data_IF_347405002850
#
_entry.id   IF_347405002850
#
_cell.length_a   1.000
_cell.length_b   1.000
_cell.length_c   1.000
_cell.angle_alpha   90.00
_cell.angle_beta   90.00
_cell.angle_gamma   90.00
#
_symmetry.space_group_name_H-M   'P 1'
#
loop_
_entity.id
_entity.type
_entity.pdbx_description
1 polymer ?
#
# COMPACT_ATOMS: atom_id res chain seq x y z
N UNK A 1 -9.12 4.78 11.15
CA UNK A 1 -8.11 4.70 9.59
C UNK A 1 -7.38 6.16 9.86
N UNK A 2 -8.18 6.64 9.77
CA UNK A 2 -7.85 8.57 8.81
C UNK A 2 -7.24 8.96 10.43
N UNK A 3 -7.40 8.96 11.47
CA UNK A 3 -6.64 9.50 12.36
C UNK A 3 -4.94 8.93 12.69
N UNK A 4 -4.76 7.46 11.86
CA UNK A 4 -3.28 7.27 11.93
C UNK A 4 -2.73 7.79 10.93
N UNK A 5 -3.67 7.88 9.57
CA UNK A 5 -2.95 8.54 8.68
C UNK A 5 -2.34 9.76 8.66
N UNK A 6 -3.18 10.61 9.34
CA UNK A 6 -2.84 11.72 9.34
C UNK A 6 -1.51 11.91 10.64
N UNK A 7 -1.54 11.17 11.91
CA UNK A 7 -0.25 11.30 12.12
C UNK A 7 0.95 10.53 11.85
N UNK A 8 0.97 9.79 10.88
CA UNK A 8 2.11 9.56 9.71
C UNK A 8 2.26 10.46 8.60
N UNK A 9 1.22 11.09 8.40
CA UNK A 9 1.27 12.21 7.52
C UNK A 9 2.38 13.53 8.52
N UNK A 10 1.58 13.78 9.55
CA UNK A 10 2.11 15.16 10.21
C UNK A 10 4.00 14.90 10.40
N UNK A 11 3.99 12.97 11.16
CA UNK A 11 5.28 13.04 11.65
C UNK A 11 6.10 12.68 10.31
N UNK A 12 5.75 12.63 9.15
CA UNK A 12 6.89 12.84 8.11
C UNK A 12 6.85 14.40 7.40
N UNK A 13 6.14 14.66 7.92
CA UNK A 13 5.99 16.53 7.13
C UNK A 13 7.26 16.96 8.24
N UNK A 14 7.03 16.99 9.50
CA UNK A 14 7.83 16.97 10.33
C UNK A 14 9.33 17.04 10.86
N UNK A 15 9.69 16.10 9.63
CA UNK A 15 10.97 15.55 9.24
C UNK A 15 11.48 15.58 7.96
N UNK A 16 10.76 16.48 7.32
CA UNK A 16 10.44 17.05 5.80
C UNK A 16 10.85 15.91 4.89
N UNK A 17 10.65 14.47 5.20
CA UNK A 17 10.49 13.45 4.73
C UNK A 17 9.26 13.44 3.03
N UNK A 18 8.44 14.55 3.33
CA UNK A 18 7.50 14.74 2.44
C UNK A 18 8.16 15.50 1.54
N UNK A 19 9.39 16.02 0.95
CA UNK A 19 10.07 16.93 0.53
C UNK A 19 11.32 15.78 -0.32
N UNK A 20 11.42 14.93 0.44
CA UNK A 20 12.20 14.19 -0.24
C UNK A 20 11.93 13.26 -1.57
N UNK A 21 12.78 12.68 -2.30
CA UNK A 21 13.00 12.21 -3.71
C UNK A 21 11.68 11.04 -3.49
N UNK A 22 10.64 10.84 -4.70
CA UNK A 22 9.80 10.12 -4.42
C UNK A 22 10.55 8.58 -5.23
N UNK A 23 11.19 8.32 -6.09
CA UNK A 23 12.33 7.75 -6.10
C UNK A 23 12.92 6.92 -5.08
N UNK A 24 13.23 7.43 -4.17
CA UNK A 24 14.33 6.92 -3.38
C UNK A 24 13.16 6.34 -2.31
N UNK A 25 12.02 6.97 -2.38
CA UNK A 25 10.57 6.49 -1.39
C UNK A 25 10.23 5.20 -1.61
N UNK A 26 10.14 4.91 -3.48
CA UNK A 26 9.63 3.76 -3.65
C UNK A 26 11.03 2.41 -3.34
N UNK A 27 12.06 2.95 -3.75
CA UNK A 27 13.30 2.03 -3.05
C UNK A 27 13.06 0.89 -1.60
N UNK A 28 12.35 2.18 -1.14
CA UNK A 28 12.26 2.33 0.62
C UNK A 28 11.20 1.15 0.59
N UNK A 29 9.73 1.43 -0.12
CA UNK A 29 8.25 1.05 -0.45
C UNK A 29 8.49 -0.88 -0.86
N UNK A 30 9.53 -0.97 -1.40
CA UNK A 30 10.14 -2.10 -1.82
C UNK A 30 10.69 -2.92 -1.06
N UNK A 31 12.15 -2.10 -0.34
CA UNK A 31 12.36 -2.93 1.04
C UNK A 31 11.89 -3.88 1.85
N UNK A 32 10.26 -2.68 2.56
CA UNK A 32 9.53 -3.31 3.40
C UNK A 32 8.72 -4.34 2.77
N UNK A 33 8.42 -4.39 1.64
CA UNK A 33 7.44 -5.63 0.84
C UNK A 33 8.28 -6.91 0.80
N UNK A 34 10.06 -6.42 0.62
CA UNK A 34 11.34 -7.37 0.60
C UNK A 34 10.79 -8.37 2.24
N UNK A 35 10.88 -7.23 3.28
CA UNK A 35 10.56 -8.00 4.57
C UNK A 35 9.60 -8.94 4.99
N UNK A 36 8.71 -7.91 4.56
CA UNK A 36 7.46 -8.69 4.73
C UNK A 36 7.07 -10.08 3.86
N UNK A 37 7.51 -10.43 2.76
CA UNK A 37 7.74 -11.71 2.28
C UNK A 37 8.98 -12.52 2.69
N UNK A 38 9.68 -11.92 3.49
CA UNK A 38 10.46 -12.50 4.38
C UNK A 38 10.17 -12.90 5.26
N UNK A 39 9.10 -12.60 6.01
CA UNK A 39 8.60 -13.07 7.21
C UNK A 39 7.89 -13.89 7.09
N UNK A 40 7.01 -13.69 6.25
CA UNK A 40 5.76 -15.15 5.90
C UNK A 40 6.95 -16.14 5.05
N UNK A 41 7.81 -16.38 4.76
CA UNK A 41 8.66 -17.14 4.19
C UNK A 41 9.15 -18.07 5.33
N UNK A 42 9.22 -16.89 6.67
CA UNK A 42 9.70 -17.81 7.78
C UNK A 42 9.03 -17.83 9.01
N UNK A 43 7.90 -17.77 8.64
CA UNK A 43 6.79 -18.00 9.78
C UNK A 43 7.20 -17.30 10.94
N UNK A 44 7.18 -15.89 10.56
CA UNK A 44 7.87 -15.35 11.94
C UNK A 44 6.38 -14.11 11.73
N UNK A 45 5.42 -14.32 12.60
CA UNK A 45 4.28 -13.70 13.09
C UNK A 45 4.89 -11.66 13.60
N UNK A 46 5.76 -11.80 14.16
CA UNK A 46 6.18 -10.63 14.80
C UNK A 46 6.44 -9.90 13.55
N UNK A 47 7.50 -10.22 12.97
CA UNK A 47 8.28 -9.84 12.05
C UNK A 47 7.02 -9.43 10.85
N UNK A 48 6.25 -10.39 10.34
CA UNK A 48 4.63 -10.21 9.37
C UNK A 48 4.24 -8.80 9.92
N UNK A 49 3.97 -8.50 11.08
CA UNK A 49 3.00 -7.53 12.13
C UNK A 49 3.54 -6.39 11.73
N UNK A 50 4.92 -6.17 11.66
CA UNK A 50 6.17 -4.80 11.70
C UNK A 50 5.79 -4.16 10.45
N UNK A 51 6.15 -5.31 9.58
CA UNK A 51 6.90 -5.10 8.02
C UNK A 51 5.19 -4.76 7.51
N UNK A 52 4.16 -5.06 7.70
CA UNK A 52 3.09 -4.53 7.42
C UNK A 52 2.66 -3.27 7.57
N UNK A 53 3.16 -3.13 8.79
CA UNK A 53 3.10 -1.59 9.08
C UNK A 53 4.09 -1.15 8.48
N UNK A 54 5.46 -1.07 8.31
CA UNK A 54 6.41 -0.62 7.34
C UNK A 54 6.07 0.05 5.63
N UNK A 55 5.32 -1.17 5.41
CA UNK A 55 4.91 -1.32 3.83
C UNK A 55 3.47 0.08 3.99
N UNK A 56 2.26 -0.24 5.01
CA UNK A 56 1.34 1.00 5.04
C UNK A 56 2.16 2.38 5.23
N UNK A 57 3.26 2.42 6.05
CA UNK A 57 3.80 3.43 6.42
C UNK A 57 4.81 4.36 5.08
N UNK A 58 5.29 3.25 4.47
CA UNK A 58 6.63 3.93 3.39
C UNK A 58 5.17 4.43 2.30
N UNK A 59 4.22 3.22 1.88
CA UNK A 59 3.27 3.92 0.79
C UNK A 59 2.23 4.98 1.35
N UNK A 60 1.95 5.80 2.32
CA UNK A 60 1.64 6.93 2.52
C UNK A 60 2.58 7.93 2.42
N UNK A 61 3.94 7.92 3.09
CA UNK A 61 4.86 9.14 2.82
C UNK A 61 5.00 9.19 1.17
N UNK A 62 4.98 8.33 1.00
CA UNK A 62 4.79 7.74 -1.10
C UNK A 62 4.16 9.01 -1.39
N UNK A 63 3.03 8.27 -1.35
CA UNK A 63 1.54 9.47 -1.62
C UNK A 63 1.75 10.79 -1.23
N UNK A 64 2.19 11.14 -0.05
CA UNK A 64 2.16 12.71 0.11
C UNK A 64 3.35 13.47 -0.81
N UNK A 65 4.43 12.34 -1.04
CA UNK A 65 5.50 12.81 -1.73
C UNK A 65 5.21 13.17 -3.36
N UNK A 66 4.58 12.58 -3.84
CA UNK A 66 3.86 12.82 -5.07
C UNK A 66 2.58 13.53 -5.10
N UNK A 67 2.06 13.95 -4.07
CA UNK A 67 1.01 15.06 -4.19
C UNK A 67 1.80 16.24 -3.74
N UNK A 68 2.60 16.31 -2.94
CA UNK A 68 3.53 17.78 -3.05
C UNK A 68 4.82 17.89 -3.93
N UNK A 69 4.53 17.23 -4.81
CA UNK A 69 5.09 17.27 -6.40
C UNK A 69 4.33 17.56 -7.48
N UNK A 70 2.94 17.48 -7.19
CA UNK A 70 2.06 17.76 -8.20
C UNK A 70 1.60 16.61 -9.03
N UNK A 71 2.73 15.68 -8.37
CA UNK A 71 2.40 14.47 -9.74
C UNK A 71 0.33 13.89 -10.13
N UNK A 72 -0.07 13.84 -8.43
CA UNK A 72 -1.19 13.64 -7.97
C UNK A 72 -2.06 14.33 -7.24
N UNK A 73 -3.30 14.51 -7.03
CA UNK A 73 -3.40 15.19 -6.21
C UNK A 73 -4.70 14.19 -5.30
N UNK A 74 -5.34 13.37 -5.47
CA UNK A 74 -5.49 12.39 -4.64
C UNK A 74 -4.61 11.32 -3.45
N UNK A 75 -5.29 12.00 -2.22
CA UNK A 75 -4.75 11.37 -0.97
C UNK A 75 -4.92 9.77 -0.79
N UNK A 76 -4.42 8.83 -0.17
CA UNK A 76 -4.22 7.45 -0.16
C UNK A 76 -5.26 6.76 0.50
N UNK A 77 -6.28 7.86 0.85
CA UNK A 77 -7.63 7.49 1.26
C UNK A 77 -8.58 7.44 -0.09
N UNK A 78 -8.53 8.47 -0.84
CA UNK A 78 -9.26 8.37 -2.26
C UNK A 78 -8.72 7.47 -3.47
N UNK A 79 -7.79 6.85 -3.26
CA UNK A 79 -6.96 5.97 -3.96
C UNK A 79 -7.41 4.65 -3.47
N UNK A 80 -7.84 4.75 -2.39
CA UNK A 80 -8.31 2.83 -1.54
C UNK A 80 -9.96 3.24 -1.92
N UNK A 81 -10.26 4.29 -2.08
CA UNK A 81 -11.75 4.39 -2.57
C UNK A 81 -11.90 3.82 -3.50
N UNK A 82 -11.51 4.10 -4.74
CA UNK A 82 -11.45 4.30 -5.73
C UNK A 82 -10.89 2.90 -5.92
N UNK A 83 -9.90 2.07 -5.82
CA UNK A 83 -9.94 0.69 -5.94
C UNK A 83 -10.71 -0.12 -5.21
N UNK A 84 -11.71 0.37 -3.97
CA UNK A 84 -12.83 -0.30 -3.80
C UNK A 84 -13.98 -0.15 -4.28
N UNK A 85 -14.20 0.92 -4.91
CA UNK A 85 -15.40 0.63 -5.92
C UNK A 85 -15.21 0.12 -7.30
N UNK A 86 -13.97 -0.33 -7.80
CA UNK A 86 -13.38 -1.21 -8.93
C UNK A 86 -13.67 -2.70 -7.88
N UNK A 87 -13.70 -3.20 -6.87
CA UNK A 87 -13.66 -4.70 -6.63
C UNK A 87 -14.98 -4.95 -5.79
N UNK A 88 -16.21 -3.92 -5.04
CA UNK A 88 -16.73 -4.08 -4.37
C UNK A 88 -17.78 -5.07 -5.06
N UNK A 89 -18.11 -5.01 -6.42
CA UNK A 89 -19.08 -5.52 -6.82
C UNK A 89 -18.25 -6.85 -7.82
N UNK A 90 -17.08 -6.89 -7.63
CA UNK A 90 -16.26 -8.18 -8.54
C UNK A 90 -17.32 -9.14 -8.26
N UNK A 91 -17.50 -10.16 -9.41
CA UNK A 91 -18.02 -12.00 -9.39
C UNK A 91 -16.42 -12.43 -9.20
N UNK A 92 -16.66 -13.30 -9.06
CA UNK A 92 -15.96 -14.43 -9.51
C UNK A 92 -15.91 -15.61 -8.07
N UNK A 93 -14.62 -16.55 -8.16
CA UNK A 93 -14.58 -17.52 -6.87
C UNK A 93 -13.05 -17.89 -6.61
N UNK A 94 -12.61 -18.16 -5.40
CA UNK A 94 -11.51 -18.96 -5.41
C UNK A 94 -11.07 -20.19 -5.86
N UNK A 95 -9.98 -19.87 -7.01
CA UNK A 95 -9.19 -21.04 -7.23
C UNK A 95 -8.09 -21.08 -6.98
N UNK A 96 -7.33 -21.96 -6.27
CA UNK A 96 -5.83 -22.38 -6.09
C UNK A 96 -5.79 -21.39 -5.07
N UNK A 97 -6.50 -20.63 -4.26
CA UNK A 97 -5.86 -19.21 -3.47
C UNK A 97 -6.18 -18.01 -3.82
N UNK A 98 -6.07 -17.82 -5.34
CA UNK A 98 -6.40 -16.96 -6.15
C UNK A 98 -7.33 -16.43 -6.01
N UNK A 99 -8.38 -15.03 -6.08
CA UNK A 99 -9.96 -15.00 -6.45
C UNK A 99 -9.58 -15.04 -8.12
N UNK A 100 -10.23 -15.44 -8.81
CA UNK A 100 -10.31 -15.48 -10.29
C UNK A 100 -11.87 -14.79 -10.49
N UNK A 101 -11.96 -13.86 -11.68
CA UNK A 101 -12.88 -12.96 -12.00
C UNK A 101 -13.52 -13.81 -12.58
N UNK A 102 -14.81 -13.80 -12.82
CA UNK A 102 -15.97 -14.72 -13.40
C UNK A 102 -16.07 -14.79 -14.68
N UNK A 103 -15.21 -13.23 -15.70
CA UNK A 103 -15.01 -13.21 -17.15
C UNK A 103 -14.36 -13.96 -16.90
N UNK A 104 -12.71 -14.27 -16.56
CA UNK A 104 -12.31 -15.05 -16.80
C UNK A 104 -12.17 -16.56 -16.80
N UNK A 105 -13.19 -17.11 -16.36
CA UNK A 105 -13.65 -18.22 -15.72
C UNK A 105 -14.50 -19.59 -16.89
N UNK A 106 -15.03 -18.55 -17.93
CA UNK A 106 -15.43 -19.24 -19.25
C UNK A 106 -14.84 -19.15 -20.47
N UNK A 107 -13.36 -19.18 -20.20
CA UNK A 107 -12.30 -18.94 -21.61
C UNK A 107 -11.75 -21.31 -21.39
N UNK A 108 -12.38 -21.63 -20.86
CA UNK A 108 -12.50 -23.00 -20.94
C UNK A 108 -13.15 -23.81 -21.62
#
# INVERSE_FOLDING_TARGET
>A
MDDVINKVTIWSMNRGLCFASPQAQFLKVAEEVGELAQGIAKDKPDQIVDSFGDVLVTLIVLNQQLRMQRVIDKGIGDCLQIAYQEIKDRKGKMVNGVFVKEEDLNDE
#
